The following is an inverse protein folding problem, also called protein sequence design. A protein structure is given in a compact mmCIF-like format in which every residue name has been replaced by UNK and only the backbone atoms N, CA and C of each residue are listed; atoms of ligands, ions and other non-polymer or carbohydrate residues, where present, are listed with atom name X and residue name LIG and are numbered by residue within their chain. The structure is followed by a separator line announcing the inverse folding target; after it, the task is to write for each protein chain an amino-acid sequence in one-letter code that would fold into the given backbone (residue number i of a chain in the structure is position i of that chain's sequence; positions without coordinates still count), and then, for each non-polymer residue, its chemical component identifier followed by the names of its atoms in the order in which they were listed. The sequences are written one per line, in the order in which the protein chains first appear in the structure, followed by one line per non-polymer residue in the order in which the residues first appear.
data_IF_292722106666
#
_entry.id   IF_292722106666
#
_cell.length_a   1.000
_cell.length_b   1.000
_cell.length_c   1.000
_cell.angle_alpha   90.00
_cell.angle_beta   90.00
_cell.angle_gamma   90.00
#
_symmetry.space_group_name_H-M   'P 1'
#
loop_
_entity.id
_entity.type
_entity.pdbx_description
1 polymer ?
#
# COMPACT_ATOMS: atom_id res chain seq x y z
N UNK A 1 -9.96 4.00 3.41
CA UNK A 1 -10.30 3.59 1.86
C UNK A 1 -9.48 4.28 0.60
N UNK A 2 -8.71 6.11 1.94
CA UNK A 2 -7.56 6.44 0.61
C UNK A 2 -6.29 5.72 0.56
N UNK A 3 -6.01 5.18 1.39
CA UNK A 3 -4.57 4.60 1.42
C UNK A 3 -4.63 2.91 0.49
N UNK A 4 -5.73 3.21 0.19
CA UNK A 4 -6.19 1.31 -0.85
C UNK A 4 -6.11 2.56 -2.34
N UNK A 5 -6.84 3.43 -2.34
CA UNK A 5 -6.78 4.60 -3.86
C UNK A 5 -5.27 4.74 -3.89
N UNK A 6 -4.85 5.24 -3.02
CA UNK A 6 -3.59 6.16 -3.27
C UNK A 6 -2.20 4.59 -3.48
N UNK A 7 -2.47 3.19 -3.20
CA UNK A 7 -1.81 2.21 -3.50
C UNK A 7 -2.22 2.27 -5.15
N UNK A 8 -3.77 1.89 -5.83
CA UNK A 8 -3.71 2.22 -7.03
C UNK A 8 -3.01 2.89 -8.22
N UNK A 9 -3.34 4.33 -6.82
CA UNK A 9 -2.75 5.34 -7.80
C UNK A 9 -0.39 4.88 -8.15
N UNK A 10 -0.26 4.68 -6.97
CA UNK A 10 1.37 3.73 -6.92
C UNK A 10 1.52 2.88 -7.90
N UNK A 11 0.65 1.59 -8.10
CA UNK A 11 0.73 1.07 -8.68
C UNK A 11 0.62 1.41 -10.63
N UNK A 12 0.03 2.49 -10.86
CA UNK A 12 -0.45 3.01 -12.17
C UNK A 12 0.78 4.15 -12.46
N UNK A 13 1.57 4.70 -11.28
CA UNK A 13 2.47 5.66 -11.64
C UNK A 13 3.63 5.10 -11.99
N UNK A 14 3.83 3.31 -11.57
CA UNK A 14 5.25 2.77 -11.75
C UNK A 14 4.69 2.07 -12.57
N UNK A 15 3.76 2.29 -13.26
CA UNK A 15 4.00 0.68 -14.80
C UNK A 15 3.43 -0.67 -14.42
N UNK A 16 2.79 -0.64 -12.87
CA UNK A 16 2.32 -1.91 -12.59
C UNK A 16 1.00 -2.41 -12.93
N UNK A 17 0.52 -3.51 -13.39
CA UNK A 17 -0.51 -3.64 -13.42
C UNK A 17 -1.61 -4.15 -11.89
N UNK A 18 -2.57 -3.38 -11.76
CA UNK A 18 -3.32 -4.63 -10.41
C UNK A 18 -3.44 -5.47 -10.39
N UNK A 19 -2.82 -6.26 -9.29
CA UNK A 19 -2.87 -8.01 -9.05
C UNK A 19 -4.56 -8.11 -9.74
N UNK A 20 -4.92 -9.07 -10.68
CA UNK A 20 -6.09 -9.87 -10.92
C UNK A 20 -6.80 -8.79 -11.58
N UNK A 21 -6.51 -7.22 -11.63
CA UNK A 21 -6.79 -6.09 -12.37
C UNK A 21 -8.11 -5.42 -11.20
N UNK A 22 -7.77 -5.70 -10.27
CA UNK A 22 -9.13 -5.64 -8.83
C UNK A 22 -8.26 -4.22 -7.87
N UNK A 23 -8.58 -3.37 -7.53
CA UNK A 23 -8.78 -1.90 -6.98
C UNK A 23 -7.83 -2.86 -5.40
N UNK A 24 -7.11 -1.91 -4.93
CA UNK A 24 -6.30 -2.31 -3.92
C UNK A 24 -7.28 -3.25 -2.79
N UNK A 25 -8.77 -2.41 -2.55
CA UNK A 25 -9.77 -2.38 -1.69
C UNK A 25 -10.52 -3.97 -1.98
N UNK A 26 -10.77 -4.12 -3.26
CA UNK A 26 -11.47 -5.53 -3.21
C UNK A 26 -10.25 -6.34 -3.41
N UNK A 27 -9.09 -6.06 -3.75
CA UNK A 27 -8.38 -7.33 -3.26
C UNK A 27 -8.11 -8.31 -1.96
N UNK A 28 -7.86 -9.35 -1.87
CA UNK A 28 -7.46 -10.17 -0.78
C UNK A 28 -6.18 -11.03 -0.83
N UNK A 29 -5.62 -10.94 0.39
CA UNK A 29 -4.10 -11.63 0.09
C UNK A 29 -4.47 -13.12 -0.01
N UNK A 30 -5.47 -13.43 0.77
CA UNK A 30 -5.51 -15.35 0.95
C UNK A 30 -5.64 -16.05 -0.20
N UNK A 31 -6.65 -15.31 -1.37
CA UNK A 31 -7.26 -15.72 -2.86
C UNK A 31 -6.10 -15.48 -3.51
N UNK A 32 -5.28 -14.65 -3.23
CA UNK A 32 -4.27 -13.95 -4.14
C UNK A 32 -3.13 -14.80 -4.20
N UNK A 33 -2.85 -15.50 -3.18
CA UNK A 33 -1.42 -16.01 -2.84
C UNK A 33 -1.76 -17.61 -3.32
N UNK A 34 -2.83 -18.23 -3.18
CA UNK A 34 -3.43 -19.21 -3.61
C UNK A 34 -3.17 -19.42 -5.05
N UNK A 35 -3.69 -18.14 -6.11
CA UNK A 35 -3.82 -18.27 -7.33
C UNK A 35 -2.57 -18.21 -8.08
N UNK A 36 -1.72 -17.33 -7.20
CA UNK A 36 -0.58 -17.07 -7.64
C UNK A 36 0.54 -18.18 -7.49
N UNK A 37 0.58 -19.28 -6.30
CA UNK A 37 1.36 -19.79 -7.01
C UNK A 37 0.89 -21.21 -8.21
N UNK A 38 0.20 -21.31 -8.29
CA UNK A 38 -0.56 -22.10 -9.05
C UNK A 38 -0.33 -21.13 -10.85
N UNK A 39 -0.14 -20.47 -11.10
CA UNK A 39 0.09 -19.42 -12.30
C UNK A 39 1.11 -18.69 -12.83
N UNK A 40 2.22 -18.75 -11.61
CA UNK A 40 3.33 -17.62 -11.66
C UNK A 40 4.71 -18.51 -10.55
N UNK A 41 5.56 -19.36 -11.93
CA UNK A 41 6.85 -19.48 -11.56
C UNK A 41 7.34 -18.99 -10.60
N UNK A 42 7.53 -19.78 -9.58
CA UNK A 42 8.64 -18.96 -8.51
C UNK A 42 7.90 -17.99 -7.60
N UNK A 43 6.87 -17.70 -7.40
CA UNK A 43 5.63 -16.60 -6.83
C UNK A 43 6.61 -16.21 -5.85
N UNK A 44 6.82 -17.42 -5.01
CA UNK A 44 6.96 -16.95 -3.67
C UNK A 44 8.78 -15.60 -3.52
N UNK A 45 9.46 -16.61 -4.40
CA UNK A 45 10.65 -15.89 -4.51
C UNK A 45 10.23 -14.36 -5.15
N UNK A 46 9.68 -14.20 -5.72
CA UNK A 46 9.37 -12.96 -6.79
C UNK A 46 8.39 -11.79 -6.17
N UNK A 47 7.80 -12.53 -4.92
CA UNK A 47 6.92 -11.44 -3.75
C UNK A 47 7.69 -11.37 -2.83
N UNK A 48 8.30 -12.77 -2.02
CA UNK A 48 8.88 -12.42 -0.51
C UNK A 48 9.75 -11.28 -0.64
N UNK A 49 10.74 -10.92 -1.72
CA UNK A 49 12.06 -9.57 -1.74
C UNK A 49 11.37 -8.49 -1.92
N UNK A 50 10.11 -8.19 -2.77
CA UNK A 50 9.59 -6.88 -2.68
C UNK A 50 8.76 -6.72 -1.66
N UNK A 51 8.45 -7.70 -1.03
CA UNK A 51 7.34 -7.74 -0.07
C UNK A 51 8.21 -7.69 1.69
N UNK A 52 9.26 -8.30 1.84
CA UNK A 52 10.22 -7.57 2.67
C UNK A 52 10.91 -6.10 2.66
N UNK A 53 11.27 -5.68 1.33
CA UNK A 53 12.07 -4.32 1.49
C UNK A 53 11.04 -3.63 1.62
N UNK A 54 9.84 -3.77 0.95
CA UNK A 54 8.52 -2.78 1.98
C UNK A 54 8.49 -2.64 2.82
N UNK A 55 8.62 -3.89 4.03
CA UNK A 55 8.33 -3.39 5.25
C UNK A 55 9.27 -3.26 6.22
N UNK A 56 11.03 -3.42 5.58
CA UNK A 56 12.14 -2.83 6.10
C UNK A 56 11.91 -1.89 5.84
N UNK A 57 11.79 -0.87 4.83
CA UNK A 57 11.66 0.26 4.40
C UNK A 57 10.70 1.40 4.87
N UNK A 58 9.70 0.55 5.53
CA UNK A 58 9.04 1.24 6.69
C UNK A 58 7.78 1.76 5.73
N UNK A 59 7.30 1.31 4.60
CA UNK A 59 6.20 1.22 3.53
C UNK A 59 4.88 1.32 4.60
N UNK A 60 4.81 0.70 5.41
CA UNK A 60 3.48 0.12 5.87
C UNK A 60 3.31 1.47 6.90
N UNK A 61 2.49 2.07 6.97
CA UNK A 61 1.88 2.96 7.90
C UNK A 61 1.55 2.19 8.99
N UNK A 62 1.95 2.89 10.10
CA UNK A 62 1.46 2.53 11.56
C UNK A 62 0.48 3.10 11.92
N UNK A 63 -0.34 2.25 12.47
CA UNK A 63 -1.98 2.64 12.62
C UNK A 63 -1.54 3.75 14.22
N UNK A 64 -2.43 4.66 14.20
CA UNK A 64 -1.89 5.30 15.53
C UNK A 64 -2.48 4.09 16.68
N UNK A 65 -2.46 4.70 17.98
CA UNK A 65 -3.29 3.31 18.81
C UNK A 65 -4.62 3.58 19.26
N UNK A 66 -5.46 4.41 18.62
CA UNK A 66 -6.62 3.97 17.93
C UNK A 66 -7.09 3.51 16.74
N UNK A 67 -6.05 3.48 16.11
CA UNK A 67 -6.58 2.76 14.71
C UNK A 67 -6.13 1.37 14.81
N UNK A 68 -6.88 0.16 14.55
CA UNK A 68 -6.59 -1.12 14.91
C UNK A 68 -5.51 -1.62 13.89
N UNK A 69 -6.17 -2.85 13.57
CA UNK A 69 -4.51 -3.87 12.79
C UNK A 69 -3.78 -2.98 12.20
N UNK A 70 -2.74 -3.27 11.82
CA UNK A 70 -1.67 -2.42 10.85
C UNK A 70 -2.29 -2.70 9.19
N UNK A 71 -1.95 -1.56 8.64
CA UNK A 71 -3.00 -1.38 7.40
C UNK A 71 -1.98 -2.26 6.51
N UNK A 72 -1.33 -3.71 6.34
CA UNK A 72 -0.78 -4.22 5.77
C UNK A 72 -0.67 -4.32 4.46
N UNK A 73 -2.15 -4.40 4.35
CA UNK A 73 -3.16 -4.76 2.63
C UNK A 73 -2.26 -3.81 1.67
N UNK A 74 -1.83 -3.06 1.76
CA UNK A 74 -0.74 -2.12 0.46
C UNK A 74 0.41 -2.60 0.33
N UNK A 75 1.13 -2.94 1.33
CA UNK A 75 2.38 -3.69 1.34
C UNK A 75 2.23 -4.88 0.52
N UNK A 76 1.16 -5.94 0.72
CA UNK A 76 0.36 -6.96 0.65
C UNK A 76 0.23 -6.59 -1.41
N UNK A 77 -0.45 -5.95 -1.50
CA UNK A 77 -1.06 -5.26 -2.09
C UNK A 77 0.52 -4.81 -3.85
N UNK A 78 0.81 -4.03 -3.42
CA UNK A 78 2.16 -3.55 -4.37
C UNK A 78 3.20 -4.92 -4.38
N UNK A 79 3.53 -5.95 -3.19
CA UNK A 79 4.63 -7.07 -3.39
C UNK A 79 3.95 -8.05 -4.56
N UNK A 80 2.54 -8.26 -4.34
CA UNK A 80 1.43 -8.76 -5.16
C UNK A 80 1.84 -8.36 -7.07
N UNK A 81 1.79 -6.80 -7.06
CA UNK A 81 1.66 -6.36 -8.53
C UNK A 81 3.38 -6.22 -8.54
N UNK A 82 4.25 -6.35 -8.02
CA UNK A 82 5.64 -6.36 -8.45
C UNK A 82 5.75 -8.22 -8.92
N UNK A 83 5.20 -9.02 -8.10
CA UNK A 83 5.27 -10.12 -8.21
C UNK A 83 4.67 -11.12 -9.67
N UNK A 84 3.76 -10.11 -9.57
CA UNK A 84 2.82 -10.79 -10.84
C UNK A 84 3.75 -10.73 -12.40
N UNK A 85 4.72 -9.45 -12.21
CA UNK A 85 5.45 -9.44 -13.37
C UNK A 85 6.87 -10.45 -13.56
N UNK A 86 6.69 -10.94 -14.58
CA UNK A 86 7.94 -12.10 -14.71
C UNK A 86 8.92 -12.05 -15.22
N UNK A 87 8.60 -10.69 -16.37
CA UNK A 87 9.87 -10.01 -16.81
C UNK A 87 10.78 -8.89 -16.12
N UNK A 88 10.43 -8.83 -14.97
CA UNK A 88 11.23 -7.90 -14.48
C UNK A 88 11.94 -8.71 -13.18
N UNK A 89 13.59 -8.33 -14.04
CA UNK A 89 14.61 -8.12 -13.17
C UNK A 89 15.26 -8.01 -11.65
N UNK A 90 15.43 -8.72 -10.63
CA UNK A 90 15.45 -8.15 -9.28
C UNK A 90 15.97 -6.90 -9.17
N UNK A 91 16.85 -6.36 -9.91
CA UNK A 91 17.52 -4.96 -9.80
C UNK A 91 16.41 -4.47 -10.49
N UNK A 92 15.42 -4.52 -11.24
CA UNK A 92 14.46 -3.70 -11.47
C UNK A 92 12.94 -3.84 -10.52
N UNK A 93 12.93 -4.70 -9.59
CA UNK A 93 12.11 -4.94 -8.72
C UNK A 93 12.24 -4.41 -7.49
N UNK A 94 13.54 -4.16 -7.45
CA UNK A 94 14.26 -3.20 -5.90
C UNK A 94 13.99 -1.78 -6.44
N UNK A 95 14.64 -1.78 -8.32
CA UNK A 95 14.06 0.02 -8.23
C UNK A 95 12.89 0.52 -8.03
N UNK A 96 11.83 -0.44 -8.72
CA UNK A 96 10.61 -0.28 -8.38
C UNK A 96 9.93 -0.08 -6.53
N UNK A 97 10.33 -1.04 -6.31
CA UNK A 97 10.00 -1.09 -4.48
C UNK A 97 11.05 0.88 -3.85
N UNK A 98 12.32 1.03 -4.03
CA UNK A 98 12.86 2.07 -4.35
C UNK A 98 11.89 3.36 -4.32
N UNK A 99 11.18 3.43 -5.62
CA UNK A 99 10.26 4.75 -5.79
C UNK A 99 9.32 4.69 -5.39
N UNK A 100 8.82 3.62 -4.99
CA UNK A 100 7.31 3.27 -4.04
C UNK A 100 7.36 3.76 -2.69
N UNK A 101 8.86 3.65 -2.13
CA UNK A 101 9.49 4.06 -0.85
C UNK A 101 9.08 5.63 -1.12
N UNK A 102 9.74 5.88 -2.04
CA UNK A 102 9.65 7.46 -1.93
C UNK A 102 8.82 7.97 -2.32
N UNK A 103 8.01 7.70 -2.71
CA UNK A 103 6.49 8.37 -3.14
C UNK A 103 5.69 7.63 -1.64
N UNK A 104 5.77 7.05 -0.78
CA UNK A 104 4.82 6.79 -0.12
C UNK A 104 5.75 8.13 1.32
N UNK A 105 7.17 8.15 1.54
CA UNK A 105 7.44 9.25 2.56
C UNK A 105 7.10 10.10 1.60
N UNK A 106 6.95 10.79 0.73
CA UNK A 106 6.67 11.74 0.15
C UNK A 106 5.06 12.48 0.19
N UNK A 107 4.07 11.22 0.25
CA UNK A 107 3.15 11.08 0.79
C UNK A 107 2.94 11.19 2.30
N UNK A 108 3.69 11.17 3.15
CA UNK A 108 3.66 10.87 4.51
C UNK A 108 4.01 12.33 5.03
N UNK A 109 5.07 12.99 4.36
CA UNK A 109 5.34 14.61 4.58
C UNK A 109 4.00 15.09 4.02
N UNK A 110 3.64 14.96 3.11
CA UNK A 110 1.96 16.07 2.72
C UNK A 110 1.09 16.08 3.88
N UNK A 111 1.16 14.23 4.17
CA UNK A 111 -0.03 14.65 4.70
C UNK A 111 0.36 15.04 6.39
N UNK A 112 1.46 14.92 7.10
CA UNK A 112 1.99 15.73 8.04
C UNK A 112 2.00 17.24 7.84
N UNK A 113 2.54 17.74 7.13
CA UNK A 113 2.31 19.29 6.98
C UNK A 113 0.76 20.06 6.88
N UNK A 114 -0.28 18.90 6.12
CA UNK A 114 -1.45 19.35 5.97
C UNK A 114 -2.16 19.19 7.33
N UNK A 115 -1.74 17.84 8.54
CA UNK A 115 -2.40 17.96 9.91
C UNK A 115 -1.92 18.95 10.68
N UNK A 116 -0.66 19.14 10.53
CA UNK A 116 0.30 20.22 11.44
C UNK A 116 -0.12 22.00 11.24
N UNK A 117 -0.86 22.05 9.41
CA UNK A 117 -1.55 23.37 9.76
C UNK A 117 -2.57 23.03 9.75
N UNK A 118 -3.39 22.18 9.82
CA UNK A 118 -4.76 22.59 9.57
C UNK A 118 -5.68 21.87 11.66
N UNK A 119 -4.89 22.68 12.57
CA UNK A 119 -5.72 22.19 13.62
C UNK A 119 -7.18 22.49 13.66
N UNK A 120 -7.87 23.44 12.79
CA UNK A 120 -9.35 23.21 12.44
C UNK A 120 -9.77 22.08 12.11
N UNK A 121 -9.40 21.24 11.06
CA UNK A 121 -9.99 19.96 10.52
C UNK A 121 -9.96 18.63 11.82
N UNK A 122 -9.07 18.59 12.83
CA UNK A 122 -9.32 17.58 13.85
C UNK A 122 -10.59 18.46 14.90
N UNK A 123 -10.81 19.38 15.49
CA UNK A 123 -11.86 19.95 15.79
C UNK A 123 -13.54 19.87 14.93
N UNK A 124 -13.26 20.13 13.74
CA UNK A 124 -14.46 19.86 12.84
C UNK A 124 -15.04 18.23 13.10
N UNK A 125 -13.97 17.57 12.67
CA UNK A 125 -14.54 16.10 12.79
C UNK A 125 -14.72 15.50 14.19
N UNK A 126 -14.28 16.18 14.89
CA UNK A 126 -14.69 15.52 16.48
C UNK A 126 -16.01 16.53 16.95
N UNK A 127 -16.23 17.56 16.39
CA UNK A 127 -17.64 18.23 16.24
C UNK A 127 -18.59 17.38 15.23
N UNK A 128 -18.52 16.83 14.47
CA UNK A 128 -18.73 16.41 13.36
C UNK A 128 -19.34 14.91 14.00
N UNK A 129 -18.23 14.43 14.55
CA UNK A 129 -18.71 12.86 15.23
C UNK A 129 -19.63 12.99 16.47
N UNK A 130 -19.39 14.09 17.31
CA UNK A 130 -20.08 14.26 18.45
C UNK A 130 -21.76 14.68 17.48
N UNK A 131 -21.87 14.89 16.86
CA UNK A 131 -23.11 15.80 15.93
C UNK A 131 -24.18 14.80 15.64
N UNK A 132 -23.33 13.58 15.01
CA UNK A 132 -23.63 12.30 14.40
C UNK A 132 -23.95 11.31 14.78
N UNK A 133 -23.49 11.35 16.03
CA UNK A 133 -23.93 10.58 16.81
C UNK A 133 -25.35 10.50 18.00
N UNK A 134 -26.06 11.50 17.91
CA UNK A 134 -27.26 11.55 18.07
C UNK A 134 -28.68 11.35 17.29
#
# INVERSE_FOLDING_TARGET
WELTELADLFVARVRLHAPWGHPCILWTCDSWQTFAKHRCKKYDNRYSRPFTLLVHNKFILRPTANQGPSFVRVAHYMAAAIAWRPDLSNALRDKIVGRLVDEMQRYKKFYQHMFLKDKGIISRRKEWLDKSGR
#
